data_IF_815621610508
#
_entry.id   IF_815621610508
#
_cell.length_a   1.000
_cell.length_b   1.000
_cell.length_c   1.000
_cell.angle_alpha   90.00
_cell.angle_beta   90.00
_cell.angle_gamma   90.00
#
_symmetry.space_group_name_H-M   'P 1'
#
loop_
_entity.id
_entity.type
_entity.pdbx_description
1 polymer ?
#
# COMPACT_ATOMS: atom_id res chain seq x y z
N UNK A 1 19.58 31.07 -0.66
CA UNK A 1 19.51 29.82 -1.47
C UNK A 1 18.19 29.07 -0.71
N UNK A 2 17.49 28.18 -0.84
CA UNK A 2 16.68 27.38 -0.12
C UNK A 2 17.25 26.66 0.82
N UNK A 3 17.69 26.43 2.01
CA UNK A 3 18.40 24.81 2.73
C UNK A 3 17.10 23.66 2.24
N UNK A 4 17.67 22.77 1.81
CA UNK A 4 16.81 21.97 1.24
C UNK A 4 16.85 20.99 2.95
N UNK A 5 16.10 20.86 3.38
CA UNK A 5 15.67 20.51 4.93
C UNK A 5 14.58 18.97 4.62
N UNK A 6 15.13 17.96 5.34
CA UNK A 6 14.30 16.65 5.10
C UNK A 6 14.39 16.10 7.07
N UNK A 7 13.45 16.65 7.68
CA UNK A 7 12.77 15.89 8.65
C UNK A 7 13.41 16.78 9.52
N UNK A 8 13.60 17.92 9.30
CA UNK A 8 14.47 19.23 9.87
C UNK A 8 15.94 18.51 9.70
N UNK A 9 16.42 18.22 9.32
CA UNK A 9 17.72 17.76 9.24
C UNK A 9 18.02 18.75 7.43
N UNK A 10 19.48 19.32 7.72
CA UNK A 10 20.30 20.21 6.58
C UNK A 10 20.99 19.17 5.73
N UNK A 11 20.11 18.21 4.89
CA UNK A 11 20.93 17.49 4.22
C UNK A 11 22.21 18.34 2.97
N UNK A 12 22.35 18.65 3.07
CA UNK A 12 23.18 19.86 2.56
C UNK A 12 24.57 19.97 3.17
N UNK A 13 24.31 19.53 4.40
CA UNK A 13 25.61 19.62 5.04
C UNK A 13 26.03 18.29 5.91
N UNK A 14 25.79 17.21 5.29
CA UNK A 14 25.81 15.85 5.95
C UNK A 14 27.45 15.38 5.34
N UNK A 15 27.87 15.18 6.21
CA UNK A 15 29.26 14.41 6.02
C UNK A 15 29.16 13.08 5.19
N UNK A 16 30.06 13.07 4.45
CA UNK A 16 30.42 11.61 3.44
C UNK A 16 31.34 11.06 4.67
N UNK A 17 30.11 9.59 4.13
CA UNK A 17 31.75 8.31 4.42
C UNK A 17 32.92 7.82 3.89
N UNK A 18 33.24 7.01 4.25
CA UNK A 18 34.46 6.09 3.38
C UNK A 18 34.18 6.13 2.05
N UNK A 19 33.35 5.99 1.82
CA UNK A 19 32.37 5.41 0.59
C UNK A 19 31.95 6.61 -0.26
N UNK A 20 32.34 7.71 0.06
CA UNK A 20 31.21 9.16 -0.46
C UNK A 20 29.75 9.27 0.08
N UNK A 21 28.98 8.21 0.58
CA UNK A 21 27.71 8.50 0.89
C UNK A 21 27.31 9.18 1.86
N UNK A 22 26.40 9.60 1.69
CA UNK A 22 25.87 11.07 3.00
C UNK A 22 24.10 10.29 3.55
N UNK A 23 24.31 9.67 4.96
CA UNK A 23 23.13 9.25 5.52
C UNK A 23 22.50 9.80 6.55
N UNK A 24 21.83 9.91 6.44
CA UNK A 24 21.04 10.03 7.89
C UNK A 24 19.92 9.63 8.64
N UNK A 25 19.74 9.36 9.62
CA UNK A 25 18.82 8.36 11.07
C UNK A 25 17.59 9.61 11.33
N UNK A 26 16.90 9.01 11.83
CA UNK A 26 15.85 8.91 12.69
C UNK A 26 16.26 9.21 14.56
N UNK A 27 15.12 9.80 15.46
CA UNK A 27 15.97 9.48 16.84
C UNK A 27 15.92 7.38 16.88
N UNK A 28 14.90 7.12 16.24
CA UNK A 28 14.99 5.39 16.42
C UNK A 28 15.97 4.79 15.76
N UNK A 29 16.50 5.19 14.80
CA UNK A 29 17.58 5.12 14.03
C UNK A 29 17.40 4.16 12.37
N UNK A 30 16.12 4.81 12.25
CA UNK A 30 15.78 4.28 10.84
C UNK A 30 16.33 5.67 10.38
N UNK A 31 16.52 5.00 8.59
CA UNK A 31 17.18 6.00 7.73
C UNK A 31 16.81 6.41 7.08
N UNK A 32 16.44 7.74 7.38
CA UNK A 32 15.49 8.86 6.47
C UNK A 32 15.83 9.61 5.32
N UNK A 33 17.65 9.94 4.86
CA UNK A 33 18.17 9.94 3.85
C UNK A 33 19.20 9.06 3.69
N UNK A 34 19.93 9.08 2.14
CA UNK A 34 20.66 8.19 1.71
C UNK A 34 21.15 8.95 0.32
N UNK A 35 22.46 9.75 0.22
CA UNK A 35 22.73 10.01 -0.75
C UNK A 35 24.12 9.04 -1.52
N UNK A 36 24.20 8.96 -2.14
CA UNK A 36 24.73 8.05 -3.20
C UNK A 36 25.99 8.82 -4.13
N UNK A 37 27.37 8.80 -4.17
CA UNK A 37 28.37 9.25 -4.96
C UNK A 37 27.92 9.67 -5.90
N UNK A 38 27.01 8.82 -6.73
CA UNK A 38 26.63 9.25 -8.21
C UNK A 38 25.50 10.64 -8.57
N UNK A 39 25.30 10.73 -7.06
CA UNK A 39 24.59 12.06 -6.92
C UNK A 39 23.22 11.46 -6.36
N UNK A 40 22.77 10.46 -6.84
CA UNK A 40 21.32 10.17 -6.89
C UNK A 40 20.74 9.87 -5.27
N UNK A 41 19.66 9.97 -4.71
CA UNK A 41 19.63 9.81 -3.36
C UNK A 41 17.99 9.04 -3.15
N UNK A 42 17.59 8.75 -2.27
CA UNK A 42 16.59 8.20 -1.23
C UNK A 42 16.17 8.56 -0.11
N UNK A 43 14.57 9.34 -0.19
CA UNK A 43 14.25 9.44 0.97
C UNK A 43 13.04 8.64 1.48
N UNK A 44 13.46 8.88 3.27
CA UNK A 44 12.09 8.06 3.80
C UNK A 44 11.47 8.97 4.74
N UNK A 45 9.92 8.80 4.95
CA UNK A 45 9.49 8.98 6.29
C UNK A 45 8.43 8.03 6.73
N UNK A 46 8.81 7.61 8.22
CA UNK A 46 8.23 6.87 9.06
C UNK A 46 6.62 7.65 9.93
N UNK A 47 5.51 6.29 10.22
CA UNK A 47 4.85 6.88 11.47
C UNK A 47 5.67 6.60 12.76
N UNK A 48 4.81 6.59 13.63
CA UNK A 48 5.10 6.42 15.27
C UNK A 48 5.70 4.93 15.18
N UNK A 49 5.20 4.14 14.61
CA UNK A 49 5.15 2.79 14.95
C UNK A 49 6.01 2.35 14.09
N UNK A 50 6.67 2.71 13.20
CA UNK A 50 7.57 2.47 12.08
C UNK A 50 7.75 2.16 10.93
N UNK A 51 5.91 1.94 10.30
CA UNK A 51 5.87 1.97 9.13
C UNK A 51 6.08 3.06 7.83
N UNK A 52 6.46 2.53 6.90
CA UNK A 52 7.28 3.56 5.98
C UNK A 52 5.95 4.18 5.26
N UNK A 53 5.54 5.68 5.62
CA UNK A 53 4.45 6.55 4.82
C UNK A 53 5.02 7.14 3.63
N UNK A 54 6.48 7.69 3.40
CA UNK A 54 6.76 7.83 2.15
C UNK A 54 8.10 7.41 1.66
N UNK A 55 8.29 7.22 0.60
CA UNK A 55 9.44 6.60 -0.26
C UNK A 55 9.53 7.32 -1.13
N UNK A 56 10.90 7.92 -1.55
CA UNK A 56 11.46 8.75 -3.03
C UNK A 56 12.62 8.12 -3.20
N UNK A 57 12.86 8.02 -4.38
CA UNK A 57 14.40 7.56 -5.35
C UNK A 57 14.53 8.60 -6.35
N UNK A 58 15.79 8.92 -6.48
CA UNK A 58 16.17 10.35 -7.33
C UNK A 58 16.83 9.89 -8.53
N UNK A 59 16.18 8.43 -8.85
CA UNK A 59 16.87 8.05 -10.42
C UNK A 59 16.08 8.29 -11.50
N UNK A 60 16.51 7.96 -12.70
CA UNK A 60 15.89 8.64 -13.72
C UNK A 60 14.12 8.92 -13.77
N UNK A 61 13.75 7.67 -13.14
CA UNK A 61 12.35 7.78 -13.22
C UNK A 61 11.42 9.06 -12.25
N UNK A 62 12.35 9.21 -11.29
CA UNK A 62 11.93 10.14 -10.24
C UNK A 62 10.93 9.14 -9.21
N UNK A 63 11.22 7.82 -9.14
CA UNK A 63 10.08 6.97 -8.43
C UNK A 63 10.01 8.06 -6.83
N UNK A 64 8.83 7.62 -6.72
CA UNK A 64 8.15 7.85 -5.52
C UNK A 64 7.13 7.05 -5.00
N UNK A 65 6.53 6.94 -3.55
CA UNK A 65 5.32 6.51 -3.19
C UNK A 65 4.69 6.96 -2.04
N UNK A 66 3.45 6.59 -1.59
CA UNK A 66 2.96 7.20 -0.17
C UNK A 66 2.21 5.90 0.43
N UNK A 67 2.26 5.97 1.23
CA UNK A 67 1.09 4.79 2.67
C UNK A 67 0.17 5.00 3.13
N UNK A 68 -0.85 4.71 3.54
CA UNK A 68 -1.80 4.64 4.68
C UNK A 68 -1.82 3.66 5.20
N UNK A 69 -1.69 3.71 6.87
CA UNK A 69 -1.75 2.41 7.29
C UNK A 69 -3.33 2.63 8.51
N UNK A 70 -3.98 1.55 8.50
CA UNK A 70 -4.96 1.60 10.08
C UNK A 70 -4.24 1.31 11.20
N UNK A 71 -4.63 1.00 12.47
CA UNK A 71 -4.26 1.05 13.76
C UNK A 71 -3.55 -0.32 13.76
N UNK A 72 -4.06 -1.38 12.92
CA UNK A 72 -3.88 -3.04 12.87
C UNK A 72 -2.58 -3.10 12.19
N UNK A 73 -1.81 -1.92 11.53
CA UNK A 73 -0.67 -2.26 10.51
C UNK A 73 -0.91 -2.77 9.03
N UNK A 74 -2.55 -2.66 8.71
CA UNK A 74 -2.68 -2.88 7.40
C UNK A 74 -2.81 -1.89 6.35
N UNK A 75 -2.29 -2.06 5.34
CA UNK A 75 -2.13 -0.80 4.15
C UNK A 75 -3.76 -0.73 4.05
N UNK A 76 -4.03 0.70 3.95
CA UNK A 76 -5.16 0.95 3.45
C UNK A 76 -5.27 2.21 2.28
N UNK A 77 -4.31 2.93 2.22
CA UNK A 77 -4.14 2.85 1.00
C UNK A 77 -2.90 3.12 0.41
N UNK A 78 -2.51 3.00 -0.69
CA UNK A 78 -0.86 3.60 -1.66
C UNK A 78 -1.15 4.27 -2.80
N UNK A 79 -0.17 5.09 -2.83
CA UNK A 79 0.17 5.71 -4.10
C UNK A 79 1.19 6.25 -4.55
N UNK A 80 1.70 5.95 -6.16
CA UNK A 80 2.58 5.94 -6.58
C UNK A 80 3.19 7.22 -8.00
N UNK A 81 4.24 7.54 -8.02
CA UNK A 81 4.83 8.50 -8.65
C UNK A 81 4.32 7.97 -10.30
N UNK A 82 3.70 6.91 -10.57
CA UNK A 82 3.42 6.37 -12.28
C UNK A 82 1.44 6.43 -12.13
N UNK A 83 1.04 7.60 -11.49
CA UNK A 83 -0.16 7.56 -11.37
C UNK A 83 -1.12 6.46 -10.70
N UNK A 84 -0.49 5.22 -10.19
CA UNK A 84 -0.92 4.08 -9.56
C UNK A 84 -1.69 4.04 -8.21
N UNK A 85 -2.62 3.95 -7.85
CA UNK A 85 -3.20 4.01 -6.60
C UNK A 85 -4.09 3.08 -6.17
N UNK A 86 -3.84 2.48 -4.83
CA UNK A 86 -4.83 1.62 -4.41
C UNK A 86 -5.33 1.65 -2.99
N UNK A 87 -6.36 1.22 -2.61
CA UNK A 87 -7.38 1.07 -1.35
C UNK A 87 -7.77 0.11 -1.34
N UNK A 88 -7.46 -0.04 0.25
CA UNK A 88 -8.08 -1.30 0.73
C UNK A 88 -8.90 -0.85 2.13
N UNK A 89 -9.92 -1.81 2.21
CA UNK A 89 -10.61 -2.02 3.92
C UNK A 89 -10.91 -3.33 4.16
N UNK A 90 -10.52 -3.34 6.09
CA UNK A 90 -10.31 -4.33 6.54
C UNK A 90 -11.46 -4.81 7.25
N UNK A 91 -11.68 -6.12 7.73
CA UNK A 91 -12.24 -5.93 8.96
C UNK A 91 -11.70 -6.31 10.16
N UNK A 92 -12.83 -6.30 11.62
CA UNK A 92 -12.13 -6.29 12.66
C UNK A 92 -11.34 -7.62 12.74
N UNK A 93 -11.14 -8.53 12.03
CA UNK A 93 -10.30 -10.11 11.86
C UNK A 93 -9.42 -9.63 10.98
N UNK A 94 -9.07 -8.76 10.15
CA UNK A 94 -8.30 -8.39 9.21
C UNK A 94 -7.90 -9.06 8.08
N UNK A 95 -9.44 -9.26 7.71
CA UNK A 95 -10.01 -10.11 6.26
C UNK A 95 -9.87 -8.84 5.44
N UNK A 96 -9.52 -8.70 4.49
CA UNK A 96 -9.65 -7.88 2.88
C UNK A 96 -11.50 -7.71 2.54
N UNK A 97 -11.80 -7.11 3.22
CA UNK A 97 -13.44 -6.62 2.47
C UNK A 97 -13.50 -6.07 1.35
N UNK A 98 -12.63 -5.23 1.02
CA UNK A 98 -12.56 -4.12 -0.35
C UNK A 98 -11.42 -4.15 -0.87
N UNK A 99 -10.85 -3.98 -2.29
CA UNK A 99 -9.68 -3.25 -2.37
C UNK A 99 -10.98 -2.68 -3.79
N UNK A 100 -9.73 -1.49 -4.18
CA UNK A 100 -9.98 -1.53 -5.73
C UNK A 100 -8.41 -0.49 -6.27
N UNK A 101 -8.30 -0.44 -7.47
CA UNK A 101 -7.32 0.60 -7.86
C UNK A 101 -7.68 1.34 -8.83
N UNK A 102 -6.34 2.43 -9.08
CA UNK A 102 -6.55 3.24 -10.49
C UNK A 102 -6.76 2.83 -11.60
N UNK A 103 -6.88 1.66 -11.98
CA UNK A 103 -6.98 0.68 -13.23
C UNK A 103 -8.46 0.77 -13.05
N UNK A 104 -9.30 0.94 -12.23
CA UNK A 104 -10.64 0.52 -12.48
C UNK A 104 -10.84 -1.34 -11.83
N UNK A 105 -10.11 -1.84 -11.69
CA UNK A 105 -10.22 -3.08 -10.86
C UNK A 105 -10.68 -2.83 -9.71
N UNK A 106 -11.83 -3.74 -8.78
CA UNK A 106 -12.38 -3.81 -7.55
C UNK A 106 -12.82 -5.30 -7.17
N UNK A 107 -12.71 -5.23 -6.15
CA UNK A 107 -13.45 -6.73 -5.50
C UNK A 107 -13.57 -5.96 -4.04
N UNK A 108 -14.73 -7.05 -3.75
CA UNK A 108 -15.50 -7.42 -2.42
C UNK A 108 -15.46 -8.34 -1.96
N UNK A 109 -15.25 -8.56 -0.39
CA UNK A 109 -15.51 -10.12 -0.17
C UNK A 109 -16.18 -9.88 1.28
N UNK A 110 -17.84 -10.74 1.77
CA UNK A 110 -17.77 -10.67 2.90
C UNK A 110 -17.40 -12.36 3.48
N UNK A 111 -16.88 -12.38 4.85
CA UNK A 111 -16.32 -13.80 5.61
C UNK A 111 -17.30 -13.84 6.32
N UNK A 112 -17.59 -15.02 7.07
CA UNK A 112 -17.92 -15.65 8.22
C UNK A 112 -17.48 -15.86 9.50
N UNK A 113 -17.67 -16.08 10.61
CA UNK A 113 -17.04 -16.00 11.82
C UNK A 113 -15.97 -17.28 11.87
N UNK A 114 -15.44 -17.83 11.19
CA UNK A 114 -14.67 -18.79 10.63
C UNK A 114 -13.38 -18.05 8.99
N UNK A 115 -13.95 -17.25 9.20
CA UNK A 115 -12.58 -16.87 7.47
C UNK A 115 -12.75 -17.28 6.85
N UNK A 116 -13.91 -18.07 6.38
CA UNK A 116 -14.61 -18.18 4.94
C UNK A 116 -15.25 -17.21 4.21
N UNK A 117 -14.91 -17.30 2.94
CA UNK A 117 -15.85 -16.13 2.12
C UNK A 117 -17.17 -16.86 1.79
N UNK A 118 -18.12 -15.89 2.36
CA UNK A 118 -19.16 -16.42 1.93
C UNK A 118 -19.81 -15.43 0.89
N UNK A 119 -19.60 -14.28 0.27
CA UNK A 119 -20.04 -13.38 -0.96
C UNK A 119 -18.61 -12.93 -1.47
N UNK A 120 -18.45 -13.05 -3.18
CA UNK A 120 -17.65 -12.58 -3.75
C UNK A 120 -18.52 -11.44 -4.64
N UNK A 121 -17.82 -10.22 -5.14
CA UNK A 121 -17.87 -9.06 -6.47
C UNK A 121 -17.06 -8.62 -6.82
N UNK A 122 -16.85 -8.66 -8.24
CA UNK A 122 -15.27 -7.94 -8.38
C UNK A 122 -16.24 -6.73 -9.94
N UNK A 123 -15.36 -6.29 -10.35
CA UNK A 123 -15.53 -5.14 -10.91
C UNK A 123 -15.87 -5.45 -12.97
N UNK A 124 -15.67 -6.90 -12.76
CA UNK A 124 -16.45 -7.43 -13.94
C UNK A 124 -18.13 -7.89 -13.75
N UNK A 125 -18.54 -7.61 -12.91
CA UNK A 125 -19.60 -7.96 -12.49
C UNK A 125 -20.15 -9.60 -12.28
N UNK A 126 -19.28 -10.18 -11.96
CA UNK A 126 -19.21 -11.37 -11.28
C UNK A 126 -19.32 -11.47 -9.66
N UNK A 127 -20.83 -11.76 -9.17
CA UNK A 127 -21.35 -12.03 -8.27
C UNK A 127 -21.17 -13.57 -7.58
N UNK A 128 -20.75 -14.30 -6.88
CA UNK A 128 -20.64 -15.19 -6.32
C UNK A 128 -21.11 -15.15 -4.70
N UNK A 129 -21.76 -16.26 -4.48
CA UNK A 129 -21.92 -16.83 -2.86
C UNK A 129 -21.60 -18.21 -2.57
N UNK A 130 -21.10 -18.42 -1.65
CA UNK A 130 -20.58 -19.39 -1.00
C UNK A 130 -21.32 -19.97 0.56
N UNK A 131 -21.80 -21.86 0.22
CA UNK A 131 -22.51 -21.97 1.73
C UNK A 131 -20.77 -22.93 1.98
N UNK A 132 -20.89 -23.23 3.14
CA UNK A 132 -20.16 -24.03 4.03
C UNK A 132 -21.01 -25.13 4.86
N UNK A 133 -20.51 -26.12 5.51
CA UNK A 133 -20.94 -27.01 6.40
C UNK A 133 -19.94 -26.84 7.33
N UNK A 134 -20.41 -27.64 8.82
CA UNK A 134 -19.65 -27.50 10.36
C UNK A 134 -18.37 -28.22 10.29
N UNK A 135 -17.74 -28.61 9.19
CA UNK A 135 -16.45 -28.93 9.03
C UNK A 135 -15.85 -28.05 8.01
N UNK A 136 -16.21 -27.26 7.96
CA UNK A 136 -15.60 -25.98 7.55
C UNK A 136 -15.73 -26.04 6.01
N UNK A 137 -15.94 -27.37 5.36
CA UNK A 137 -16.40 -27.77 3.56
C UNK A 137 -17.26 -26.93 2.97
N UNK A 138 -16.48 -26.66 1.68
CA UNK A 138 -17.33 -25.50 0.80
C UNK A 138 -18.35 -26.81 0.41
N UNK A 139 -19.86 -26.55 0.26
CA UNK A 139 -20.92 -26.97 0.35
C UNK A 139 -21.74 -27.04 -1.18
N UNK A 140 -21.40 -25.37 -1.29
CA UNK A 140 -22.47 -24.83 -2.42
C UNK A 140 -21.59 -23.51 -2.46
N UNK A 141 -21.87 -23.28 -4.25
CA UNK A 141 -21.64 -22.01 -5.02
C UNK A 141 -22.34 -21.88 -5.95
N UNK A 142 -23.00 -20.48 -6.06
CA UNK A 142 -24.12 -20.03 -6.64
C UNK A 142 -23.22 -18.72 -7.27
N UNK A 143 -23.09 -18.34 -8.94
CA UNK A 143 -22.51 -17.73 -9.30
C UNK A 143 -23.50 -17.32 -10.45
N UNK A 144 -23.96 -15.67 -10.11
CA UNK A 144 -24.66 -14.83 -10.45
C UNK A 144 -23.71 -14.07 -11.28
N UNK A 145 -23.87 -14.09 -12.41
CA UNK A 145 -23.15 -12.82 -13.62
C UNK A 145 -24.04 -11.89 -13.94
N UNK A 146 -24.07 -10.92 -14.00
CA UNK A 146 -24.65 -9.87 -13.99
C UNK A 146 -24.80 -9.77 -15.52
N UNK A 147 -25.44 -9.86 -16.12
CA UNK A 147 -25.44 -9.75 -17.93
C UNK A 147 -24.78 -8.16 -18.38
N UNK A 148 -23.78 -8.36 -19.05
CA UNK A 148 -23.38 -7.02 -19.73
C UNK A 148 -24.34 -6.18 -19.95
N UNK A 149 -24.67 -5.24 -19.06
CA UNK A 149 -25.09 -3.71 -20.08
C UNK A 149 -24.71 -3.40 -21.52
N UNK A 150 -25.33 -4.13 -22.57
CA UNK A 150 -25.22 -3.26 -23.43
C UNK A 150 -25.61 -2.24 -23.55
N UNK A 151 -24.89 -0.97 -23.36
CA UNK A 151 -24.75 0.41 -23.61
C UNK A 151 -25.26 0.54 -24.82
N UNK A 152 -26.61 1.07 -25.51
CA UNK A 152 -27.36 1.47 -26.83
C UNK A 152 -25.93 2.59 -27.44
#
# INVERSE_FOLDING_TARGET
MKKDRWHGIDIDQLQSNEEGERIAFDEKGKEIYHAYPDGSYKKWSYDDVGNEIYFEYSNKEHYWSKKRYDEKGNIIYHEDSHEYWEEHTYDDSNNLIFYKDSLGHWERCVFDQHGNVISFEDAEGVYEEYSYNDRNERTETIVLKKARKTSD
#
